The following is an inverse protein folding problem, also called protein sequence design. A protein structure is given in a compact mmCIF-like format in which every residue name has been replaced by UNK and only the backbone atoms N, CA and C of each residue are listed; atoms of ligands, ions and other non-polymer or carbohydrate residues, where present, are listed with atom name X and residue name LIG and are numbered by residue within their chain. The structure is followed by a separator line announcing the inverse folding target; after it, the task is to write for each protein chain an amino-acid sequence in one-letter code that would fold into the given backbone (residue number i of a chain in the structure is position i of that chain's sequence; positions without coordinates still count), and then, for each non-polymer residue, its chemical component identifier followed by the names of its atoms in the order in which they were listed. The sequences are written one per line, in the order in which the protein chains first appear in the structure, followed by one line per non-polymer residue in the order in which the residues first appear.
data_IF_300328173827
#
_entry.id   IF_300328173827
#
_cell.length_a   1.000
_cell.length_b   1.000
_cell.length_c   1.000
_cell.angle_alpha   90.00
_cell.angle_beta   90.00
_cell.angle_gamma   90.00
#
_symmetry.space_group_name_H-M   'P 1'
#
loop_
_entity.id
_entity.type
_entity.pdbx_description
1 polymer ?
#
# COMPACT_ATOMS: atom_id res chain seq x y z
N UNK A 1 -8.57 -9.40 -31.61
CA UNK A 1 -9.64 -9.10 -31.17
C UNK A 1 -9.94 -10.38 -29.64
N UNK A 2 -9.45 -10.67 -29.01
CA UNK A 2 -9.54 -11.10 -28.00
C UNK A 2 -8.64 -10.80 -26.23
N UNK A 3 -9.49 -9.32 -26.44
CA UNK A 3 -9.19 -8.49 -25.12
C UNK A 3 -7.79 -8.28 -24.39
N UNK A 4 -7.36 -7.58 -24.37
CA UNK A 4 -7.47 -5.75 -24.08
C UNK A 4 -7.91 -6.20 -22.17
N UNK A 5 -7.48 -7.13 -21.88
CA UNK A 5 -8.05 -7.40 -20.26
C UNK A 5 -6.99 -7.61 -19.66
N UNK A 6 -5.21 -7.57 -20.21
CA UNK A 6 -3.88 -7.10 -19.62
C UNK A 6 -3.88 -5.47 -19.41
N UNK A 7 -5.02 -4.61 -19.63
CA UNK A 7 -5.17 -3.57 -18.82
C UNK A 7 -5.84 -2.56 -17.99
N UNK A 8 -6.62 -3.47 -17.18
CA UNK A 8 -7.32 -2.78 -16.68
C UNK A 8 -7.32 -3.01 -15.23
N UNK A 9 -6.14 -4.03 -14.31
CA UNK A 9 -6.89 -4.31 -12.68
C UNK A 9 -5.92 -3.74 -11.92
N UNK A 10 -4.97 -2.26 -12.32
CA UNK A 10 -4.63 -1.23 -11.40
C UNK A 10 -5.42 0.31 -11.23
N UNK A 11 -5.93 0.77 -12.53
CA UNK A 11 -6.56 2.09 -12.58
C UNK A 11 -7.30 2.26 -12.96
N UNK A 12 -7.95 2.27 -12.45
CA UNK A 12 -9.87 2.95 -12.62
C UNK A 12 -10.62 2.81 -10.98
N UNK A 13 -9.97 3.50 -10.03
CA UNK A 13 -10.80 4.62 -9.00
C UNK A 13 -10.08 6.03 -9.66
N UNK A 14 -10.59 6.18 -10.97
CA UNK A 14 -10.63 7.86 -11.24
C UNK A 14 -8.64 8.53 -11.19
N UNK A 15 -8.25 8.80 -12.57
CA UNK A 15 -7.93 10.49 -13.37
C UNK A 15 -7.44 9.98 -14.72
N UNK A 16 -7.93 10.76 -15.85
CA UNK A 16 -7.84 11.24 -17.03
C UNK A 16 -6.67 10.24 -17.85
N UNK A 17 -6.19 9.83 -18.81
CA UNK A 17 -5.95 9.41 -19.37
C UNK A 17 -4.89 8.59 -20.32
N UNK A 18 -5.03 7.62 -21.48
CA UNK A 18 -4.27 6.56 -21.90
C UNK A 18 -2.66 6.79 -22.18
N UNK A 19 -1.80 7.63 -20.86
CA UNK A 19 -0.48 7.74 -20.96
C UNK A 19 0.12 7.03 -19.76
N UNK A 20 -0.80 6.00 -18.67
CA UNK A 20 0.16 5.44 -17.31
C UNK A 20 -0.04 4.09 -16.93
N UNK A 21 -0.21 3.21 -18.55
CA UNK A 21 -0.45 1.99 -18.32
C UNK A 21 0.97 1.32 -18.96
N UNK A 22 1.43 2.08 -20.00
CA UNK A 22 2.64 1.67 -20.80
C UNK A 22 4.09 1.82 -19.51
N UNK A 23 4.40 3.35 -19.28
CA UNK A 23 5.38 3.36 -18.33
C UNK A 23 5.29 2.35 -16.92
N UNK A 24 3.84 2.01 -16.67
CA UNK A 24 4.21 1.46 -14.96
C UNK A 24 4.50 -0.33 -15.38
N UNK A 25 4.24 -0.79 -16.97
CA UNK A 25 4.70 -2.38 -16.93
C UNK A 25 6.16 -2.04 -17.99
N UNK A 26 6.42 -1.23 -18.14
CA UNK A 26 7.67 -0.87 -18.54
C UNK A 26 9.02 -0.63 -17.83
N UNK A 27 8.47 -0.09 -16.52
CA UNK A 27 9.07 -0.15 -15.13
C UNK A 27 9.33 -1.44 -14.17
N UNK A 28 7.98 -1.69 -14.38
CA UNK A 28 8.05 -3.12 -13.62
C UNK A 28 8.69 -4.30 -14.23
N UNK A 29 8.69 -4.46 -15.60
CA UNK A 29 9.52 -5.39 -16.28
C UNK A 29 11.31 -5.21 -15.91
N UNK A 30 11.44 -4.00 -15.44
CA UNK A 30 13.13 -4.50 -15.06
C UNK A 30 13.71 -4.89 -14.02
N UNK A 31 12.74 -4.57 -12.89
CA UNK A 31 13.55 -4.89 -11.61
C UNK A 31 12.96 -5.63 -11.18
N UNK A 32 11.97 -6.40 -11.91
CA UNK A 32 10.50 -7.92 -11.43
C UNK A 32 11.56 -9.01 -12.03
N UNK A 33 12.30 -9.23 -13.22
CA UNK A 33 13.34 -9.83 -13.90
C UNK A 33 14.71 -10.22 -13.00
N UNK A 34 15.15 -9.28 -12.63
CA UNK A 34 16.29 -9.04 -11.62
C UNK A 34 16.45 -9.96 -10.30
N UNK A 35 14.88 -10.00 -9.92
CA UNK A 35 14.52 -10.68 -8.67
C UNK A 35 14.39 -12.03 -8.78
N UNK A 36 13.73 -12.37 -10.08
CA UNK A 36 13.46 -13.82 -10.42
C UNK A 36 14.25 -14.67 -10.88
N UNK A 37 15.61 -13.83 -11.35
CA UNK A 37 17.07 -14.39 -11.63
C UNK A 37 17.77 -14.65 -11.20
N UNK A 38 17.70 -14.33 -9.69
CA UNK A 38 18.80 -14.51 -8.78
C UNK A 38 20.52 -13.90 -9.56
N UNK A 39 20.70 -13.39 -8.78
CA UNK A 39 22.22 -12.77 -8.99
C UNK A 39 23.07 -12.54 -9.86
N UNK A 40 23.88 -11.03 -10.33
CA UNK A 40 24.70 -10.65 -10.72
C UNK A 40 25.03 -9.99 -12.21
N UNK A 41 25.14 -8.67 -12.42
CA UNK A 41 25.44 -7.73 -13.84
C UNK A 41 24.63 -7.88 -14.73
N UNK A 42 24.12 -6.73 -15.58
CA UNK A 42 23.35 -6.24 -16.25
C UNK A 42 23.46 -6.05 -17.55
N UNK A 43 22.69 -6.48 -18.64
CA UNK A 43 22.87 -6.04 -19.87
C UNK A 43 21.41 -5.98 -20.15
N UNK A 44 21.28 -5.42 -21.83
CA UNK A 44 20.02 -4.99 -22.35
C UNK A 44 19.36 -6.15 -22.74
N UNK A 45 20.00 -7.02 -22.90
CA UNK A 45 19.39 -8.52 -23.90
C UNK A 45 18.77 -9.26 -22.60
N UNK A 46 19.34 -9.19 -21.90
CA UNK A 46 18.60 -10.06 -20.51
C UNK A 46 17.32 -9.22 -20.13
N UNK A 47 17.03 -8.28 -20.50
CA UNK A 47 15.32 -7.68 -20.21
C UNK A 47 14.84 -7.97 -21.20
N UNK A 48 15.33 -8.24 -22.36
CA UNK A 48 14.21 -8.79 -23.12
C UNK A 48 13.79 -10.30 -23.31
N UNK A 49 14.69 -10.86 -22.84
CA UNK A 49 14.29 -12.48 -22.63
C UNK A 49 13.59 -12.62 -21.23
N UNK A 50 13.78 -11.78 -20.22
CA UNK A 50 13.28 -11.80 -19.12
C UNK A 50 11.55 -11.47 -18.81
N UNK A 51 11.66 -10.22 -19.36
CA UNK A 51 10.09 -10.00 -19.68
C UNK A 51 9.04 -10.72 -20.53
N UNK A 52 9.84 -11.95 -21.39
CA UNK A 52 8.93 -12.90 -22.29
C UNK A 52 8.50 -13.84 -20.85
N UNK A 53 9.62 -14.87 -20.26
CA UNK A 53 9.46 -15.69 -19.52
C UNK A 53 8.68 -15.93 -18.47
N UNK A 54 8.78 -14.34 -17.98
CA UNK A 54 8.46 -13.71 -16.31
C UNK A 54 6.74 -13.74 -17.31
N UNK A 55 6.57 -13.24 -17.94
CA UNK A 55 5.09 -13.31 -18.36
C UNK A 55 4.28 -14.85 -18.88
N UNK A 56 5.10 -15.37 -19.50
CA UNK A 56 4.75 -16.68 -20.19
C UNK A 56 4.46 -17.42 -18.63
N UNK A 57 5.23 -17.37 -17.60
CA UNK A 57 5.34 -17.84 -16.00
C UNK A 57 3.78 -17.59 -15.34
N UNK A 58 4.19 -16.23 -15.25
CA UNK A 58 2.88 -15.47 -14.98
C UNK A 58 1.55 -15.75 -15.19
N UNK A 59 1.59 -16.13 -16.85
CA UNK A 59 0.51 -16.72 -17.56
C UNK A 59 -0.20 -17.92 -16.95
N UNK A 60 1.27 -19.03 -17.02
CA UNK A 60 0.85 -20.33 -16.58
C UNK A 60 0.31 -20.12 -15.29
N UNK A 61 0.95 -19.77 -14.44
CA UNK A 61 0.18 -19.71 -12.73
C UNK A 61 -1.14 -19.05 -12.72
N UNK A 62 -1.44 -18.00 -13.67
CA UNK A 62 -2.90 -17.80 -13.48
C UNK A 62 -3.49 -19.06 -14.30
N UNK A 63 -3.31 -19.42 -15.76
CA UNK A 63 -3.95 -20.54 -15.92
C UNK A 63 -4.39 -21.79 -14.85
N UNK A 64 -2.83 -22.10 -14.55
CA UNK A 64 -3.16 -23.08 -13.49
C UNK A 64 -3.96 -22.95 -12.50
N UNK A 65 -3.93 -21.56 -12.12
CA UNK A 65 -4.82 -20.67 -10.91
C UNK A 65 -6.44 -20.86 -11.20
N UNK A 66 -6.87 -20.41 -12.30
CA UNK A 66 -8.14 -21.20 -12.83
C UNK A 66 -8.59 -22.70 -12.61
N UNK A 67 -7.96 -23.19 -13.57
CA UNK A 67 -8.03 -24.75 -13.65
C UNK A 67 -7.87 -25.17 -11.99
N UNK A 68 -7.23 -25.23 -11.18
CA UNK A 68 -7.30 -25.96 -10.15
C UNK A 68 -8.35 -25.27 -8.96
N UNK A 69 -8.87 -24.11 -9.05
CA UNK A 69 -9.78 -23.00 -8.22
C UNK A 69 -10.77 -22.92 -8.97
N UNK A 70 -11.82 -23.64 -9.28
CA UNK A 70 -13.04 -23.32 -9.35
C UNK A 70 -13.69 -22.01 -9.08
N UNK A 71 -13.43 -21.61 -7.64
CA UNK A 71 -14.16 -20.89 -6.69
C UNK A 71 -13.95 -19.81 -6.31
N UNK A 72 -12.42 -19.46 -6.59
CA UNK A 72 -12.16 -18.71 -5.75
C UNK A 72 -11.74 -17.50 -6.61
N UNK A 73 -12.04 -15.91 -5.65
CA UNK A 73 -11.66 -14.60 -6.46
C UNK A 73 -10.03 -14.17 -7.09
N UNK A 74 -10.04 -13.48 -8.09
CA UNK A 74 -9.07 -12.76 -8.67
C UNK A 74 -8.02 -12.23 -8.01
N UNK A 75 -8.43 -11.72 -6.57
CA UNK A 75 -8.06 -10.89 -5.37
C UNK A 75 -7.46 -12.13 -4.80
N UNK A 76 -7.31 -12.82 -4.91
CA UNK A 76 -6.57 -14.32 -4.25
C UNK A 76 -5.85 -14.05 -4.64
N UNK A 77 -5.40 -14.66 -5.84
CA UNK A 77 -4.13 -14.82 -6.76
C UNK A 77 -3.37 -13.90 -6.70
N UNK A 78 -3.96 -12.41 -6.64
CA UNK A 78 -3.26 -11.30 -6.84
C UNK A 78 -2.33 -10.97 -5.62
N UNK A 79 -3.47 -11.30 -4.35
CA UNK A 79 -3.05 -10.95 -2.87
C UNK A 79 -1.43 -11.93 -2.86
N UNK A 80 -1.49 -13.28 -3.13
CA UNK A 80 -0.59 -14.38 -3.22
C UNK A 80 0.52 -13.95 -3.74
N UNK A 81 0.57 -13.53 -4.99
CA UNK A 81 1.49 -12.63 -6.32
C UNK A 81 2.16 -11.76 -4.93
N UNK A 82 1.32 -10.99 -4.82
CA UNK A 82 2.26 -9.33 -3.79
C UNK A 82 2.77 -9.60 -2.86
N UNK A 83 2.06 -10.71 -1.68
CA UNK A 83 3.16 -11.33 -0.73
C UNK A 83 4.19 -12.13 -1.27
N UNK A 84 4.30 -12.89 -1.95
CA UNK A 84 5.34 -13.58 -2.37
C UNK A 84 6.65 -12.61 -3.28
N UNK A 85 6.50 -11.68 -3.17
CA UNK A 85 7.33 -10.66 -3.62
C UNK A 85 7.45 -9.74 -2.74
N UNK A 86 6.81 -9.25 -1.84
CA UNK A 86 7.65 -8.18 -0.73
C UNK A 86 7.97 -9.56 -0.02
N UNK A 87 8.26 -10.45 0.02
CA UNK A 87 9.00 -11.47 1.22
C UNK A 87 10.27 -11.81 0.51
N UNK A 88 9.94 -11.90 -1.03
CA UNK A 88 11.59 -12.77 -1.80
C UNK A 88 12.43 -11.81 -2.84
N UNK A 89 12.00 -10.66 -2.50
CA UNK A 89 12.19 -9.45 -3.66
C UNK A 89 12.29 -8.13 -3.27
N UNK A 90 13.68 -7.68 -2.99
CA UNK A 90 14.34 -6.43 -2.32
C UNK A 90 14.11 -5.65 -2.98
N UNK A 91 14.42 -5.65 -4.51
CA UNK A 91 13.66 -4.57 -5.26
C UNK A 91 12.37 -4.04 -4.92
N UNK A 92 11.55 -4.77 -5.39
CA UNK A 92 10.02 -4.83 -5.10
C UNK A 92 9.71 -4.23 -3.92
N UNK A 93 10.40 -4.61 -2.65
CA UNK A 93 9.70 -4.24 -1.40
C UNK A 93 10.30 -2.33 -1.42
N UNK A 94 11.73 -2.33 -2.18
CA UNK A 94 12.54 -1.11 -1.80
C UNK A 94 10.94 0.14 -2.92
N UNK A 95 11.10 -0.66 -4.14
CA UNK A 95 9.78 0.35 -4.40
C UNK A 95 8.86 0.64 -3.92
N UNK A 96 7.90 -0.58 -3.64
CA UNK A 96 7.18 -0.06 -2.22
C UNK A 96 7.10 0.59 -0.88
N UNK A 97 8.31 0.64 -0.66
CA UNK A 97 8.41 1.44 0.63
C UNK A 97 8.58 3.06 -0.12
N UNK A 98 9.23 2.92 -1.17
CA UNK A 98 9.37 4.40 -2.05
C UNK A 98 8.06 5.10 -2.15
N UNK A 99 6.86 4.32 -2.51
CA UNK A 99 5.16 4.37 -2.97
C UNK A 99 4.64 5.18 -1.78
N UNK A 100 5.11 4.42 -0.60
CA UNK A 100 4.74 4.62 0.36
C UNK A 100 4.84 6.13 0.83
N UNK A 101 5.85 6.31 0.62
CA UNK A 101 6.93 7.58 1.25
C UNK A 101 6.55 8.11 0.85
N UNK A 102 6.17 8.88 -0.85
CA UNK A 102 5.77 9.89 -1.49
C UNK A 102 3.92 9.79 -0.85
N UNK A 103 3.57 8.85 -0.82
CA UNK A 103 2.05 9.08 -0.39
C UNK A 103 2.40 9.85 1.04
N UNK A 104 3.49 9.71 2.15
CA UNK A 104 3.16 10.13 3.11
C UNK A 104 3.72 12.12 3.07
N UNK A 105 4.36 11.58 1.86
CA UNK A 105 4.93 13.41 1.85
C UNK A 105 3.72 14.05 0.92
N UNK A 106 2.75 13.68 0.50
CA UNK A 106 1.98 13.98 -0.16
C UNK A 106 0.63 14.35 1.15
N UNK A 107 0.66 13.39 1.56
CA UNK A 107 -0.36 13.70 2.77
C UNK A 107 0.44 14.85 3.70
N UNK A 108 1.23 15.24 4.38
CA UNK A 108 2.19 16.04 5.14
C UNK A 108 2.37 17.18 4.16
N UNK A 109 2.11 17.50 2.62
CA UNK A 109 2.41 18.93 2.34
C UNK A 109 0.74 18.76 2.06
N UNK A 110 -0.34 18.48 2.35
CA UNK A 110 -1.79 18.48 2.64
C UNK A 110 -1.91 19.03 3.69
N UNK A 111 -1.24 18.94 5.16
CA UNK A 111 -1.35 20.16 6.15
C UNK A 111 0.13 21.05 6.34
N UNK A 112 0.57 21.78 5.42
CA UNK A 112 1.92 22.31 5.30
C UNK A 112 1.36 23.77 5.85
N UNK A 113 0.18 24.47 4.97
CA UNK A 113 -0.33 25.65 5.24
C UNK A 113 -1.65 25.68 6.52
N UNK A 114 -1.66 24.49 6.92
CA UNK A 114 -2.75 24.38 8.20
C UNK A 114 -2.50 24.72 9.23
N UNK A 115 -3.10 25.87 10.11
CA UNK A 115 -2.72 26.04 11.49
C UNK A 115 -3.80 25.82 12.40
N UNK A 116 -3.05 25.13 13.44
CA UNK A 116 -4.30 24.58 14.63
C UNK A 116 -4.89 24.81 14.86
N UNK A 117 -5.04 26.26 15.63
CA UNK A 117 -6.39 27.27 15.56
C UNK A 117 -7.25 27.56 14.73
N UNK A 118 -6.84 27.08 13.80
CA UNK A 118 -8.31 27.31 12.75
C UNK A 118 -9.06 25.94 12.78
N UNK A 119 -8.05 24.45 12.90
CA UNK A 119 -8.60 23.04 13.37
C UNK A 119 -10.08 23.84 15.03
N UNK A 120 -9.14 24.42 15.32
CA UNK A 120 -9.88 24.14 17.21
C UNK A 120 -10.83 25.22 16.88
N UNK A 121 -10.76 25.81 16.52
CA UNK A 121 -11.72 27.21 15.94
C UNK A 121 -13.06 26.71 15.72
N UNK A 122 -12.93 25.91 14.27
CA UNK A 122 -14.01 24.64 13.92
C UNK A 122 -14.55 23.85 14.80
N UNK A 123 -13.75 23.32 15.62
CA UNK A 123 -14.18 22.49 16.95
C UNK A 123 -15.29 22.86 18.10
N UNK A 124 -15.70 24.28 18.23
CA UNK A 124 -15.94 24.68 19.08
C UNK A 124 -17.50 24.81 19.18
N UNK A 125 -17.87 24.60 18.10
CA UNK A 125 -19.36 24.54 17.89
C UNK A 125 -20.02 23.43 17.63
N UNK A 126 -19.59 21.87 17.13
CA UNK A 126 -20.12 20.94 17.27
C UNK A 126 -18.52 19.76 17.07
N UNK A 127 -18.82 18.89 18.26
CA UNK A 127 -17.85 18.07 18.43
C UNK A 127 -17.82 16.66 17.39
N UNK A 128 -17.93 16.87 16.13
CA UNK A 128 -17.80 15.81 14.51
C UNK A 128 -16.55 14.97 14.77
N UNK A 129 -16.90 13.77 14.07
CA UNK A 129 -15.70 13.15 14.23
C UNK A 129 -14.60 13.24 13.32
N UNK A 130 -15.28 13.83 11.84
CA UNK A 130 -14.60 14.12 10.77
C UNK A 130 -13.43 15.38 11.67
N UNK A 131 -13.50 16.67 12.43
CA UNK A 131 -13.10 17.36 12.91
C UNK A 131 -12.07 16.72 14.07
N UNK A 132 -12.39 15.92 14.96
CA UNK A 132 -11.17 14.86 15.21
C UNK A 132 -10.54 14.10 14.74
N UNK A 133 -10.69 13.85 13.41
CA UNK A 133 -10.05 13.14 12.32
C UNK A 133 -9.44 14.03 11.50
N UNK A 134 -9.33 14.91 11.42
CA UNK A 134 -8.88 16.81 10.82
C UNK A 134 -7.38 16.32 11.51
N UNK A 135 -8.19 16.86 13.00
CA UNK A 135 -7.00 17.29 14.25
C UNK A 135 -5.87 16.24 14.20
N UNK A 136 -5.98 14.89 14.45
CA UNK A 136 -5.39 13.89 14.40
C UNK A 136 -4.68 13.74 13.16
N UNK A 137 -5.18 13.93 12.10
CA UNK A 137 -4.03 13.76 10.89
C UNK A 137 -3.08 15.05 11.06
N UNK A 138 -3.52 16.49 11.10
CA UNK A 138 -2.55 17.42 11.27
C UNK A 138 -1.15 17.16 12.22
N UNK A 139 -1.71 16.51 13.64
CA UNK A 139 -0.34 16.31 14.62
C UNK A 139 0.37 15.68 13.59
N UNK A 140 -0.22 14.28 13.58
CA UNK A 140 0.67 13.23 12.58
C UNK A 140 1.57 13.92 11.63
N UNK A 141 1.01 14.99 10.75
CA UNK A 141 1.67 15.42 9.57
C UNK A 141 2.68 16.32 10.03
N UNK A 142 2.16 17.15 10.95
CA UNK A 142 3.82 18.22 11.70
C UNK A 142 4.14 17.37 12.81
N UNK A 143 4.75 16.06 12.58
CA UNK A 143 5.64 14.86 13.30
C UNK A 143 5.32 15.45 14.93
N UNK A 144 3.93 15.56 15.78
CA UNK A 144 3.31 15.79 16.64
C UNK A 144 2.57 13.90 17.36
N UNK A 145 3.95 13.21 17.23
CA UNK A 145 3.54 12.07 17.51
C UNK A 145 2.33 11.16 18.34
N UNK A 146 2.75 12.03 19.57
CA UNK A 146 2.77 11.47 20.96
C UNK A 146 0.79 12.22 21.01
N UNK A 147 0.59 13.08 20.15
CA UNK A 147 -0.73 14.13 20.19
C UNK A 147 -1.68 13.22 19.09
N UNK A 148 -1.14 12.94 17.64
CA UNK A 148 -1.68 11.76 17.06
C UNK A 148 -2.00 10.89 17.40
N UNK A 149 -1.46 10.15 18.01
CA UNK A 149 -1.58 8.95 18.51
C UNK A 149 -2.88 8.55 19.60
N UNK A 150 -2.82 9.52 20.62
CA UNK A 150 -3.49 10.08 21.91
C UNK A 150 -5.19 10.36 20.68
N UNK A 151 -5.46 10.90 19.68
CA UNK A 151 -6.37 11.36 19.31
C UNK A 151 -6.95 10.48 18.49
N UNK A 152 -6.10 9.56 17.73
CA UNK A 152 -7.03 8.12 17.06
C UNK A 152 -7.19 6.99 17.88
N UNK A 153 -6.14 6.97 19.06
CA UNK A 153 -6.52 6.12 20.21
C UNK A 153 -8.58 6.47 20.91
N UNK A 154 -8.60 8.31 20.86
CA UNK A 154 -9.95 8.29 21.69
C UNK A 154 -11.00 7.89 20.38
N UNK A 155 -10.67 8.67 19.20
CA UNK A 155 -11.62 8.17 17.89
C UNK A 155 -12.23 7.02 18.07
N UNK A 156 -10.94 5.83 18.07
CA UNK A 156 -11.43 4.33 18.21
C UNK A 156 -11.58 3.80 19.50
N UNK A 157 -11.66 4.46 20.53
CA UNK A 157 -12.40 4.18 21.85
C UNK A 157 -13.80 4.30 21.40
N UNK A 158 -14.28 5.38 21.15
CA UNK A 158 -15.73 5.78 20.37
C UNK A 158 -16.27 4.90 19.14
N UNK A 159 -15.56 4.54 18.31
CA UNK A 159 -15.98 4.22 17.01
C UNK A 159 -14.61 3.19 17.11
N UNK A 160 -14.63 1.77 17.87
CA UNK A 160 -14.18 0.86 17.30
C UNK A 160 -14.07 0.34 15.77
N UNK A 161 -14.86 0.76 14.93
CA UNK A 161 -14.82 0.15 13.66
C UNK A 161 -14.29 1.49 12.98
N UNK A 162 -13.89 2.81 13.16
CA UNK A 162 -13.45 3.62 12.31
C UNK A 162 -12.28 3.15 11.74
N UNK A 163 -12.49 2.83 10.42
CA UNK A 163 -11.01 2.43 9.81
C UNK A 163 -9.91 3.27 9.11
N UNK A 164 -10.39 4.65 8.94
CA UNK A 164 -9.65 5.97 8.70
C UNK A 164 -8.75 6.17 10.02
N UNK A 165 -9.03 6.10 10.83
CA UNK A 165 -8.13 6.53 12.02
C UNK A 165 -7.64 4.91 12.44
N UNK A 166 -8.29 3.80 12.04
CA UNK A 166 -7.61 2.46 12.37
C UNK A 166 -6.13 2.39 11.23
N UNK A 167 -6.40 3.35 10.35
CA UNK A 167 -5.21 3.36 9.53
C UNK A 167 -4.40 3.97 9.66
N UNK A 168 -4.55 5.51 9.70
CA UNK A 168 -3.75 6.09 10.47
C UNK A 168 -2.63 6.25 11.66
N UNK A 169 -3.46 5.77 12.52
CA UNK A 169 -2.58 4.51 13.35
C UNK A 169 -1.25 3.48 13.08
N UNK A 170 -2.03 3.01 11.95
CA UNK A 170 -0.95 2.39 11.56
C UNK A 170 -0.07 2.40 10.76
N UNK A 171 -0.15 3.92 10.14
CA UNK A 171 1.08 4.34 9.57
C UNK A 171 1.59 5.20 10.63
N UNK A 172 0.86 5.67 11.73
CA UNK A 172 2.05 6.42 12.36
C UNK A 172 2.88 5.15 13.04
N UNK A 173 2.12 4.26 13.33
CA UNK A 173 3.13 3.29 14.05
C UNK A 173 4.32 2.61 13.29
N UNK A 174 4.34 2.44 11.80
CA UNK A 174 5.37 1.97 10.60
C UNK A 174 6.17 3.26 11.00
N UNK A 175 6.03 4.52 11.02
CA UNK A 175 6.91 5.77 10.95
C UNK A 175 7.79 5.67 12.21
N UNK A 176 7.33 5.06 12.77
CA UNK A 176 7.99 5.30 14.41
C UNK A 176 8.65 3.63 14.49
N UNK A 177 8.56 2.90 13.87
CA UNK A 177 9.01 1.44 13.63
C UNK A 177 8.19 0.29 14.52
N UNK A 178 7.26 0.47 15.52
CA UNK A 178 6.38 0.17 16.01
C UNK A 178 5.64 -1.38 14.81
N UNK A 179 6.12 -1.95 14.46
CA UNK A 179 5.90 -2.59 13.04
C UNK A 179 5.10 -3.68 13.49
N UNK A 180 5.02 -4.15 14.87
CA UNK A 180 4.31 -5.72 15.12
C UNK A 180 2.95 -4.78 15.59
N UNK A 181 2.35 -3.96 16.22
CA UNK A 181 1.71 -2.74 16.42
C UNK A 181 0.67 -2.33 14.73
N UNK A 182 1.60 -1.32 13.68
CA UNK A 182 1.25 -1.58 12.84
C UNK A 182 0.77 -2.36 11.86
N UNK A 183 1.09 -3.56 11.85
CA UNK A 183 0.86 -4.67 11.29
C UNK A 183 -0.42 -5.08 11.63
N UNK A 184 -0.40 -5.24 12.88
CA UNK A 184 -1.88 -5.55 13.74
C UNK A 184 -3.62 -4.76 13.05
N UNK A 185 -2.96 -3.32 13.03
CA UNK A 185 -3.89 -2.41 12.55
C UNK A 185 -4.06 -2.58 10.86
N UNK A 186 -3.10 -2.87 9.95
CA UNK A 186 -3.30 -3.50 8.51
C UNK A 186 -3.92 -4.14 8.50
N UNK A 187 -4.17 -5.51 9.41
CA UNK A 187 -4.26 -6.97 8.89
C UNK A 187 -5.80 -6.34 9.33
N UNK A 188 -6.58 -5.73 10.75
CA UNK A 188 -7.47 -5.43 10.73
C UNK A 188 -8.30 -4.36 9.52
N UNK A 189 -7.52 -3.31 9.04
CA UNK A 189 -8.16 -2.88 7.88
C UNK A 189 -8.49 -3.29 6.31
N UNK A 190 -7.75 -4.41 6.34
CA UNK A 190 -7.78 -5.80 5.12
C UNK A 190 -9.12 -5.92 5.05
N UNK A 191 -8.47 -7.01 6.69
CA UNK A 191 -10.09 -7.34 6.82
C UNK A 191 -11.37 -7.16 6.64
N UNK A 192 -11.61 -5.75 7.46
CA UNK A 192 -12.36 -5.08 6.83
C UNK A 192 -12.92 -4.78 5.72
N UNK A 193 -11.94 -4.15 4.88
CA UNK A 193 -12.16 -3.38 3.57
C UNK A 193 -11.98 -4.40 2.64
N UNK A 194 -11.44 -5.21 2.63
CA UNK A 194 -10.78 -5.97 1.41
C UNK A 194 -9.63 -5.31 0.68
N UNK A 195 -8.96 -4.14 0.76
CA UNK A 195 -8.25 -3.42 0.12
C UNK A 195 -6.57 -3.80 0.71
N UNK A 196 -6.45 -4.34 -0.85
CA UNK A 196 -5.24 -5.56 -0.60
C UNK A 196 -4.08 -4.33 -0.44
N UNK A 197 -3.93 -2.97 -0.39
CA UNK A 197 -2.99 -2.43 -0.08
C UNK A 197 -2.27 -2.74 1.26
N UNK A 198 -3.48 -2.33 2.10
CA UNK A 198 -3.66 -3.14 3.78
C UNK A 198 -2.79 -4.80 4.20
N UNK A 199 -3.00 -5.31 3.35
CA UNK A 199 -2.62 -6.92 2.94
C UNK A 199 -1.21 -6.40 2.48
N UNK A 200 -0.56 -5.70 1.48
CA UNK A 200 0.55 -5.41 1.27
C UNK A 200 1.68 -4.52 2.53
N UNK A 201 1.12 -3.85 3.47
CA UNK A 201 1.51 -3.15 4.34
C UNK A 201 2.66 -3.89 5.24
N UNK A 202 1.06 -5.10 5.62
CA UNK A 202 0.85 -5.82 7.03
C UNK A 202 2.25 -6.50 6.45
N UNK A 203 2.63 -7.35 5.17
CA UNK A 203 3.45 -8.05 5.09
C UNK A 203 5.35 -7.12 4.92
N UNK A 204 4.64 -5.65 4.61
CA UNK A 204 6.39 -5.35 4.60
C UNK A 204 6.33 -4.64 5.89
N UNK A 205 5.90 -5.00 6.89
CA UNK A 205 6.12 -4.42 8.49
C UNK A 205 6.45 -5.98 9.32
N UNK A 206 5.84 -7.22 8.57
CA UNK A 206 6.31 -8.69 8.66
C UNK A 206 7.56 -8.77 8.23
N UNK A 207 8.09 -8.57 7.21
CA UNK A 207 9.42 -8.48 6.87
C UNK A 207 10.68 -7.86 7.12
N UNK A 208 10.03 -6.32 7.83
CA UNK A 208 11.30 -6.22 8.77
C UNK A 208 11.04 -6.70 10.26
N UNK A 209 9.94 -7.16 10.67
CA UNK A 209 10.20 -8.04 12.07
C UNK A 209 11.05 -8.76 11.65
N UNK A 210 10.82 -9.67 11.02
CA UNK A 210 12.03 -11.53 10.97
C UNK A 210 13.13 -10.55 10.41
N UNK A 211 13.77 -9.15 9.92
CA UNK A 211 15.09 -8.63 9.87
C UNK A 211 15.61 -8.47 11.02
N UNK A 212 14.72 -8.14 12.27
CA UNK A 212 15.51 -7.54 13.48
C UNK A 212 16.00 -8.50 14.18
#
# INVERSE_FOLDING_TARGET
MKKKLLLGILFSISISSKIKAQDFLQKLDKEFCICLSSKTNYTDETFKTCSYEVMSKLQKDLENYHKTTANKNRDDFMKGFLVRLINNCDPFFIHMSDLKKKQMDNFRNNYKETSIDSLKNKFTDTKLLTDYLEMANWYFANNKNEEAERMYKEILKNEPDQMEATNMLGLLYDELGKYQEAKVLYDKVYKNTGNIQYKVYSEMDLKRIKQK
#
